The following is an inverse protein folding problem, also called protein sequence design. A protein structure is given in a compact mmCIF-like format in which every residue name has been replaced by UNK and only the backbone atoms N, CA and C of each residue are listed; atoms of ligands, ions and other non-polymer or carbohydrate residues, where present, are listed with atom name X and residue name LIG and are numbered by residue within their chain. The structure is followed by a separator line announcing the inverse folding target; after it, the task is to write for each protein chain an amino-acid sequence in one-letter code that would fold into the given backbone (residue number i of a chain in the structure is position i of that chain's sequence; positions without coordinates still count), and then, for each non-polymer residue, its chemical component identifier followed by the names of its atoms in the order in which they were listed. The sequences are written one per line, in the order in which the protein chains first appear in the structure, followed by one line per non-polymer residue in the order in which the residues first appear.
data_IF_320143268525
#
_entry.id   IF_320143268525
#
_cell.length_a   1.000
_cell.length_b   1.000
_cell.length_c   1.000
_cell.angle_alpha   90.00
_cell.angle_beta   90.00
_cell.angle_gamma   90.00
#
_symmetry.space_group_name_H-M   'P 1'
#
loop_
_entity.id
_entity.type
_entity.pdbx_description
1 polymer ?
#
# COMPACT_ATOMS: atom_id res chain seq x y z
N UNK A 1 -5.95 8.85 2.58
CA UNK A 1 -5.65 10.22 2.78
C UNK A 1 -4.59 10.83 2.53
N UNK A 2 -4.42 11.84 1.25
CA UNK A 2 -3.27 11.86 1.24
C UNK A 2 -2.08 13.12 1.58
N UNK A 3 -2.78 13.56 2.74
CA UNK A 3 -1.63 14.83 3.58
C UNK A 3 -1.57 14.37 4.50
N UNK A 4 -0.74 14.98 4.90
CA UNK A 4 0.23 14.80 6.18
C UNK A 4 -1.14 15.01 7.33
N UNK A 5 -1.73 14.30 8.33
CA UNK A 5 -2.66 14.59 8.73
C UNK A 5 -2.06 14.35 10.13
N UNK A 6 -1.72 15.65 10.82
CA UNK A 6 -0.82 15.60 12.02
C UNK A 6 -1.91 14.92 13.41
N UNK A 7 -3.05 14.96 13.06
CA UNK A 7 -4.08 13.51 13.54
C UNK A 7 -3.77 12.16 13.77
N UNK A 8 -2.90 11.86 12.66
CA UNK A 8 -2.98 10.34 12.57
C UNK A 8 -2.42 9.72 13.75
N UNK A 9 -1.64 9.69 14.74
CA UNK A 9 -0.65 9.50 15.81
C UNK A 9 -2.01 9.26 17.31
N UNK A 10 -2.92 10.70 17.17
CA UNK A 10 -4.06 10.34 18.22
C UNK A 10 -4.43 9.11 17.30
N UNK A 11 -5.38 9.34 16.23
CA UNK A 11 -6.14 8.47 15.71
C UNK A 11 -5.99 6.45 16.04
N UNK A 12 -4.50 6.16 15.34
CA UNK A 12 -3.58 5.32 15.92
C UNK A 12 -3.71 4.72 17.21
N UNK A 13 -3.61 5.63 17.74
CA UNK A 13 -3.26 5.51 19.48
C UNK A 13 -4.90 4.95 20.18
N UNK A 14 -5.90 5.68 19.93
CA UNK A 14 -7.52 5.66 19.92
C UNK A 14 -7.56 4.31 19.48
N UNK A 15 -6.98 3.41 18.38
CA UNK A 15 -7.97 2.49 17.70
C UNK A 15 -6.94 1.68 18.70
N UNK A 16 -5.43 1.22 18.92
CA UNK A 16 -4.40 0.32 19.64
C UNK A 16 -4.94 0.48 20.81
N UNK A 17 -5.54 1.47 21.68
CA UNK A 17 -6.23 1.40 22.98
C UNK A 17 -7.62 1.00 22.72
N UNK A 18 -8.12 1.16 22.05
CA UNK A 18 -9.90 0.59 22.03
C UNK A 18 -9.24 -1.13 22.24
N UNK A 19 -8.70 -1.41 20.97
CA UNK A 19 -8.46 -3.02 20.81
C UNK A 19 -7.41 -3.76 21.92
N UNK A 20 -6.95 -3.18 22.74
CA UNK A 20 -5.92 -3.20 23.62
C UNK A 20 -7.10 -3.89 24.88
N UNK A 21 -7.89 -2.86 24.96
CA UNK A 21 -8.73 -2.81 26.36
C UNK A 21 -9.98 -4.09 26.16
N UNK A 22 -10.03 -4.29 24.78
CA UNK A 22 -10.55 -5.89 24.15
C UNK A 22 -9.85 -6.98 24.70
N UNK A 23 -8.56 -7.05 24.61
CA UNK A 23 -7.88 -8.05 25.25
C UNK A 23 -7.22 -7.68 26.64
N UNK A 24 -7.77 -7.08 27.33
CA UNK A 24 -6.92 -7.01 28.81
C UNK A 24 -7.45 -8.17 29.41
N UNK A 25 -6.50 -7.98 30.25
CA UNK A 25 -6.79 -9.26 31.70
C UNK A 25 -6.12 -9.18 32.72
N UNK A 26 -7.23 -9.85 33.79
CA UNK A 26 -6.82 -9.62 35.29
C UNK A 26 -5.64 -10.61 35.40
N UNK A 27 -5.12 -10.16 36.74
CA UNK A 27 -3.92 -11.12 37.55
C UNK A 27 -4.43 -10.47 39.01
N UNK A 28 -4.73 -11.19 39.73
CA UNK A 28 -5.24 -10.81 41.20
C UNK A 28 -6.02 -9.96 41.12
N UNK A 29 -5.24 -8.43 41.71
CA UNK A 29 -6.13 -7.02 41.99
C UNK A 29 -6.01 -6.08 40.76
N UNK A 30 -4.58 -6.51 39.76
CA UNK A 30 -4.24 -5.78 39.09
C UNK A 30 -4.47 -6.28 37.64
N UNK A 31 -5.18 -5.26 36.47
CA UNK A 31 -5.88 -5.32 34.96
C UNK A 31 -4.34 -4.98 34.08
N UNK A 32 -4.30 -5.96 33.74
CA UNK A 32 -3.09 -5.92 31.92
C UNK A 32 -3.42 -5.62 30.79
N UNK A 33 -3.23 -4.42 30.09
CA UNK A 33 -3.71 -4.16 28.81
C UNK A 33 -2.16 -4.57 27.94
N UNK A 34 -2.46 -4.89 26.94
CA UNK A 34 -1.33 -5.12 25.88
C UNK A 34 -1.25 -4.67 24.41
N UNK A 35 -0.82 -3.39 24.09
CA UNK A 35 -1.20 -3.15 22.55
C UNK A 35 -0.56 -3.54 21.81
N UNK A 36 -1.51 -3.94 20.49
CA UNK A 36 -1.18 -4.33 19.22
C UNK A 36 -0.13 -3.73 18.71
N UNK A 37 0.66 -4.94 18.11
CA UNK A 37 1.93 -3.90 17.13
C UNK A 37 1.03 -3.39 15.71
N UNK A 38 0.77 -2.18 15.89
CA UNK A 38 0.26 -1.55 14.55
C UNK A 38 1.61 -0.78 13.68
N UNK A 39 1.46 -0.41 13.01
CA UNK A 39 2.00 0.36 11.90
C UNK A 39 1.06 1.54 11.07
N UNK A 40 1.28 2.37 10.85
CA UNK A 40 0.86 3.92 9.67
C UNK A 40 1.42 3.25 8.60
N UNK A 41 0.59 3.35 7.09
CA UNK A 41 1.15 2.46 6.02
C UNK A 41 0.77 4.29 5.14
N UNK A 42 2.17 5.05 4.91
CA UNK A 42 1.63 6.39 4.31
C UNK A 42 1.65 5.87 2.46
N UNK A 43 0.77 5.79 1.03
CA UNK A 43 1.08 5.43 0.39
C UNK A 43 1.50 7.11 -0.75
N UNK A 44 1.55 7.96 0.17
CA UNK A 44 2.42 9.00 -0.21
C UNK A 44 3.10 9.76 0.80
N UNK A 45 4.19 10.27 0.73
CA UNK A 45 4.92 11.02 1.73
C UNK A 45 5.33 12.29 1.13
N UNK A 46 5.27 13.46 2.24
CA UNK A 46 6.50 14.49 1.90
C UNK A 46 7.42 14.08 3.02
N UNK A 47 8.37 15.05 2.61
CA UNK A 47 9.69 15.46 3.65
C UNK A 47 9.70 15.58 4.86
N UNK A 48 8.23 15.67 5.42
CA UNK A 48 8.34 16.54 6.57
C UNK A 48 7.72 14.91 7.18
N UNK A 49 6.78 13.86 6.50
CA UNK A 49 6.31 12.61 6.99
C UNK A 49 6.95 12.00 7.92
N UNK A 50 7.11 11.88 9.60
CA UNK A 50 7.98 10.76 10.16
C UNK A 50 7.79 9.28 9.73
N UNK A 51 9.13 9.20 10.02
CA UNK A 51 9.28 7.67 10.31
C UNK A 51 8.91 6.90 11.39
N UNK A 52 8.38 7.56 12.36
CA UNK A 52 8.04 7.23 13.99
C UNK A 52 6.40 8.02 14.20
N UNK A 53 5.31 7.97 14.66
CA UNK A 53 4.74 9.04 15.23
C UNK A 53 4.76 8.51 16.93
N UNK A 54 4.54 9.46 17.06
CA UNK A 54 4.58 9.54 18.63
C UNK A 54 3.21 10.46 19.34
N UNK A 55 2.75 9.92 20.36
CA UNK A 55 1.80 10.36 21.14
C UNK A 55 2.52 10.57 22.81
N UNK A 56 2.32 11.38 23.33
CA UNK A 56 3.10 11.53 24.90
C UNK A 56 1.80 11.67 25.75
N UNK A 57 1.98 10.64 26.95
CA UNK A 57 0.92 10.44 28.06
C UNK A 57 1.16 11.16 28.81
N UNK A 58 0.58 11.97 29.34
CA UNK A 58 1.13 13.05 30.54
C UNK A 58 0.40 12.52 31.87
N UNK A 59 1.13 11.68 32.89
CA UNK A 59 0.34 11.08 33.80
C UNK A 59 -0.34 12.37 35.04
N UNK A 60 -1.05 12.04 35.71
CA UNK A 60 -1.51 12.82 36.96
C UNK A 60 -0.07 12.90 38.14
N UNK A 61 0.59 11.82 38.14
CA UNK A 61 1.33 12.02 38.63
C UNK A 61 3.32 12.42 38.38
N UNK A 62 3.00 13.23 37.28
CA UNK A 62 4.06 13.55 36.43
C UNK A 62 4.78 12.56 35.78
N UNK A 63 4.60 11.40 35.90
CA UNK A 63 5.55 10.51 35.03
C UNK A 63 4.77 10.52 33.31
N UNK A 64 6.00 10.37 32.20
CA UNK A 64 5.38 10.74 31.02
C UNK A 64 5.46 9.34 30.16
N UNK A 65 4.70 8.70 29.49
CA UNK A 65 4.64 7.44 28.44
C UNK A 65 4.35 7.72 27.29
N UNK A 66 5.88 7.66 26.24
CA UNK A 66 6.02 7.80 24.73
C UNK A 66 5.47 6.62 24.43
N UNK A 67 3.90 6.50 23.32
CA UNK A 67 3.46 5.69 22.99
C UNK A 67 4.16 6.12 21.52
N UNK A 68 4.95 4.94 20.61
CA UNK A 68 5.76 4.86 19.22
C UNK A 68 4.87 4.24 18.41
N UNK A 69 4.68 4.72 17.03
CA UNK A 69 3.93 4.00 15.74
C UNK A 69 4.97 3.86 14.73
N UNK A 70 5.63 2.94 14.00
CA UNK A 70 6.76 3.12 12.72
C UNK A 70 5.82 2.87 12.27
N UNK A 71 6.15 3.80 10.82
CA UNK A 71 5.78 4.26 9.75
C UNK A 71 6.06 3.99 8.25
N UNK A 72 5.60 3.19 7.43
CA UNK A 72 5.93 2.51 5.97
C UNK A 72 5.63 3.62 5.05
N UNK A 73 6.60 4.03 4.20
CA UNK A 73 6.73 5.07 3.40
C UNK A 73 6.62 4.35 2.20
N UNK A 74 5.49 3.97 1.28
CA UNK A 74 5.36 3.05 0.44
C UNK A 74 6.49 3.37 -0.89
N UNK A 75 6.66 4.97 -1.22
CA UNK A 75 7.42 5.72 -2.06
C UNK A 75 9.06 5.48 -1.61
N UNK A 76 9.05 4.71 -0.84
CA UNK A 76 10.16 4.14 -0.75
C UNK A 76 11.13 3.00 -1.12
N UNK A 77 10.29 2.12 -0.94
CA UNK A 77 10.44 0.67 -1.38
C UNK A 77 9.98 0.80 -3.31
N UNK A 78 10.93 0.15 -3.89
CA UNK A 78 11.28 -0.23 -4.90
C UNK A 78 10.57 -1.57 -5.44
N UNK A 79 9.69 -1.74 -6.47
CA UNK A 79 9.39 -3.15 -6.74
C UNK A 79 10.50 -4.43 -6.54
N UNK A 80 11.63 -4.14 -6.68
CA UNK A 80 12.36 -5.40 -6.51
C UNK A 80 12.19 -5.34 -4.92
N UNK A 81 12.32 -4.66 -4.53
CA UNK A 81 12.63 -4.93 -2.97
C UNK A 81 10.88 -5.23 -2.58
N UNK A 82 9.93 -4.69 -2.93
CA UNK A 82 8.22 -5.32 -2.95
C UNK A 82 8.54 -6.98 -2.84
N UNK A 83 8.85 -7.49 -4.11
CA UNK A 83 9.13 -8.90 -4.48
C UNK A 83 10.01 -9.41 -3.22
N UNK A 84 11.13 -9.07 -2.93
CA UNK A 84 12.46 -9.73 -2.18
C UNK A 84 11.38 -10.02 -0.93
N UNK A 85 10.90 -9.06 -0.52
CA UNK A 85 10.37 -9.08 0.75
C UNK A 85 8.68 -9.76 1.11
N UNK A 86 8.14 -9.82 0.05
CA UNK A 86 7.06 -10.55 -0.26
C UNK A 86 6.12 -9.47 -0.25
N UNK A 87 5.54 -8.28 -0.10
CA UNK A 87 5.01 -6.95 -0.27
C UNK A 87 4.21 -7.09 -1.58
N UNK A 88 3.65 -7.91 -1.45
CA UNK A 88 3.02 -7.92 -3.01
C UNK A 88 1.65 -7.03 -3.22
N UNK A 89 0.95 -6.60 -1.90
CA UNK A 89 -0.15 -5.84 -1.67
C UNK A 89 0.40 -4.28 -1.87
N UNK A 90 1.62 -3.88 -1.68
CA UNK A 90 1.83 -2.77 -1.62
C UNK A 90 2.38 -2.46 -3.29
N UNK A 91 2.53 -3.83 -4.41
CA UNK A 91 2.57 -3.19 -5.49
C UNK A 91 1.23 -2.61 -6.16
N UNK A 92 -0.06 -3.04 -5.49
CA UNK A 92 -0.86 -1.87 -5.82
C UNK A 92 -1.10 0.08 -5.70
N UNK A 93 -0.29 0.47 -4.62
CA UNK A 93 0.06 1.41 -4.62
C UNK A 93 1.84 2.08 -5.18
N UNK A 94 2.41 1.13 -5.53
CA UNK A 94 3.52 1.13 -6.16
C UNK A 94 3.10 1.54 -7.74
N UNK A 95 2.29 1.51 -8.33
CA UNK A 95 1.88 2.42 -9.57
C UNK A 95 1.02 3.59 -9.52
N UNK A 96 0.93 4.08 -8.07
CA UNK A 96 0.52 5.66 -7.77
C UNK A 96 0.72 6.44 -7.84
N UNK A 97 2.79 6.20 -7.44
CA UNK A 97 4.28 7.13 -7.94
C UNK A 97 3.76 7.88 -9.66
N UNK A 98 3.09 7.32 -10.57
CA UNK A 98 2.90 7.54 -11.63
C UNK A 98 1.48 9.03 -12.09
N UNK A 99 0.99 9.21 -10.96
CA UNK A 99 -0.22 10.19 -11.19
C UNK A 99 0.34 11.23 -11.44
N UNK A 100 1.59 11.79 -10.42
CA UNK A 100 1.98 13.29 -10.94
C UNK A 100 2.46 13.54 -11.99
N UNK A 101 2.97 12.23 -12.72
CA UNK A 101 3.38 12.35 -14.12
C UNK A 101 2.75 11.73 -15.13
N UNK A 102 1.64 11.51 -15.13
CA UNK A 102 0.95 10.56 -15.69
C UNK A 102 0.87 11.75 -17.22
N UNK A 103 0.77 12.92 -17.70
CA UNK A 103 0.08 13.82 -18.35
C UNK A 103 1.83 13.76 -19.49
N UNK A 104 3.23 13.68 -18.68
CA UNK A 104 4.57 13.52 -19.97
C UNK A 104 4.55 12.55 -19.76
N UNK A 105 4.31 11.33 -19.14
CA UNK A 105 4.17 9.88 -19.33
C UNK A 105 3.33 9.91 -21.23
N UNK A 106 2.05 9.98 -20.96
CA UNK A 106 1.58 9.86 -22.56
C UNK A 106 1.34 10.90 -23.64
N UNK A 107 2.52 12.12 -23.55
CA UNK A 107 3.00 12.98 -24.61
C UNK A 107 4.27 12.12 -24.95
N UNK A 108 5.35 11.32 -23.71
CA UNK A 108 6.87 11.07 -24.49
C UNK A 108 6.62 9.91 -24.45
N UNK A 109 6.85 8.75 -25.76
CA UNK A 109 6.92 7.92 -25.95
C UNK A 109 8.08 6.88 -24.96
N UNK A 110 8.93 7.57 -24.92
CA UNK A 110 10.32 6.72 -24.04
C UNK A 110 10.28 6.79 -22.71
N UNK A 111 9.04 7.34 -21.60
CA UNK A 111 8.97 7.54 -20.28
C UNK A 111 7.88 6.25 -20.63
N UNK A 112 6.69 6.47 -21.79
CA UNK A 112 5.62 5.68 -22.22
C UNK A 112 6.15 4.02 -22.15
N UNK A 113 7.35 3.83 -22.98
CA UNK A 113 8.13 2.24 -22.94
C UNK A 113 8.65 2.41 -21.77
N UNK A 114 9.23 2.97 -20.76
CA UNK A 114 9.61 2.42 -19.75
C UNK A 114 8.55 2.19 -18.41
N UNK A 115 7.51 2.81 -18.70
CA UNK A 115 6.32 2.23 -17.75
C UNK A 115 6.11 1.31 -18.35
N UNK A 116 5.44 0.83 -19.65
CA UNK A 116 4.89 -0.07 -19.95
C UNK A 116 6.01 -1.31 -19.48
N UNK A 117 7.12 -0.97 -19.98
CA UNK A 117 8.19 -2.66 -19.22
C UNK A 117 7.93 -2.42 -17.29
N UNK A 118 8.03 -1.73 -16.91
CA UNK A 118 7.89 -1.76 -15.43
C UNK A 118 6.51 -2.70 -15.34
N UNK A 119 5.47 -2.41 -15.83
CA UNK A 119 3.97 -3.13 -15.44
C UNK A 119 4.29 -4.63 -16.11
N UNK A 120 5.16 -4.85 -17.43
CA UNK A 120 5.08 -5.99 -17.49
C UNK A 120 6.32 -7.02 -16.85
N UNK A 121 7.21 -6.30 -16.02
CA UNK A 121 8.20 -7.14 -15.14
C UNK A 121 7.29 -7.15 -13.40
N UNK A 122 6.50 -6.30 -13.45
CA UNK A 122 5.34 -6.28 -12.14
C UNK A 122 4.45 -7.79 -12.64
N UNK A 123 3.98 -7.95 -13.69
CA UNK A 123 3.22 -9.07 -14.27
C UNK A 123 3.48 -10.11 -14.29
N UNK A 124 4.70 -10.59 -14.63
CA UNK A 124 5.62 -11.55 -14.81
C UNK A 124 5.98 -12.15 -13.47
N UNK A 125 6.53 -11.37 -12.42
CA UNK A 125 6.67 -11.50 -11.12
C UNK A 125 5.69 -11.96 -10.55
N UNK A 126 4.60 -11.27 -10.19
CA UNK A 126 3.66 -11.68 -9.58
C UNK A 126 2.60 -13.11 -9.96
N UNK A 127 2.69 -13.22 -11.51
CA UNK A 127 2.30 -14.26 -11.69
C UNK A 127 3.11 -15.17 -11.36
N UNK A 128 4.57 -15.32 -11.39
CA UNK A 128 5.70 -16.44 -10.78
C UNK A 128 5.47 -16.76 -9.05
N UNK A 129 5.47 -15.68 -8.75
CA UNK A 129 5.66 -16.01 -7.29
C UNK A 129 4.30 -16.43 -6.95
N UNK A 130 2.95 -15.89 -7.40
CA UNK A 130 1.61 -16.61 -6.66
C UNK A 130 1.17 -17.88 -7.15
N UNK A 131 1.61 -18.57 -8.47
CA UNK A 131 1.72 -19.28 -9.56
C UNK A 131 2.31 -20.30 -8.14
N UNK A 132 3.56 -20.53 -8.08
CA UNK A 132 4.33 -21.22 -7.81
C UNK A 132 3.63 -21.55 -5.64
N UNK A 133 3.22 -20.20 -5.53
CA UNK A 133 2.54 -20.59 -4.15
C UNK A 133 1.10 -21.36 -4.26
N UNK A 134 0.62 -21.75 -5.15
CA UNK A 134 -0.53 -22.07 -5.48
C UNK A 134 -1.96 -21.24 -5.49
N UNK A 135 -1.39 -19.78 -5.79
CA UNK A 135 -2.29 -18.68 -5.35
C UNK A 135 -2.97 -18.31 -6.74
N UNK A 136 -3.27 -18.49 -7.71
CA UNK A 136 -3.35 -17.93 -8.78
C UNK A 136 -4.69 -16.79 -9.23
N UNK A 137 -5.73 -17.13 -8.29
CA UNK A 137 -6.79 -16.60 -7.91
C UNK A 137 -6.27 -15.07 -7.49
N UNK A 138 -5.22 -14.92 -6.28
CA UNK A 138 -5.01 -14.25 -5.95
C UNK A 138 -3.75 -12.92 -6.96
N UNK A 139 -3.57 -13.50 -7.80
CA UNK A 139 -2.82 -12.91 -8.88
C UNK A 139 -3.80 -11.72 -9.48
N UNK A 140 -5.16 -12.94 -10.07
CA UNK A 140 -5.87 -12.94 -10.89
C UNK A 140 -6.26 -11.02 -10.18
N UNK A 141 -6.75 -11.40 -8.86
CA UNK A 141 -7.43 -10.17 -7.91
C UNK A 141 -6.50 -8.97 -8.08
N UNK A 142 -4.98 -9.30 -7.72
CA UNK A 142 -4.18 -8.21 -7.89
C UNK A 142 -3.82 -7.53 -8.58
N UNK A 143 -3.76 -8.43 -10.40
CA UNK A 143 -3.38 -7.80 -11.22
C UNK A 143 -4.81 -6.65 -11.93
N UNK A 144 -6.37 -7.45 -11.80
CA UNK A 144 -7.08 -6.47 -11.85
C UNK A 144 -7.21 -5.29 -11.24
N UNK A 145 -6.82 -5.01 -9.84
CA UNK A 145 -6.90 -4.20 -8.77
C UNK A 145 -5.75 -3.47 -9.55
N UNK A 146 -4.58 -3.72 -10.06
CA UNK A 146 -3.19 -2.84 -10.83
C UNK A 146 -3.77 -1.99 -11.86
N UNK A 147 -4.38 -2.86 -12.69
CA UNK A 147 -5.32 -2.11 -13.53
C UNK A 147 -6.14 -1.09 -13.40
N UNK A 148 -7.35 -1.41 -12.55
CA UNK A 148 -7.70 -0.61 -12.06
C UNK A 148 -7.62 0.96 -11.37
N UNK A 149 -6.70 0.67 -10.66
CA UNK A 149 -5.75 1.65 -9.76
C UNK A 149 -4.93 2.76 -11.63
N UNK A 150 -4.41 2.07 -11.92
CA UNK A 150 -3.90 2.63 -13.53
C UNK A 150 -4.74 3.27 -14.90
N UNK A 151 -5.96 2.79 -14.62
CA UNK A 151 -7.65 3.16 -15.30
C UNK A 151 -7.52 4.49 -14.56
N UNK A 152 -7.83 4.96 -13.18
CA UNK A 152 -8.02 6.01 -12.81
C UNK A 152 -6.81 6.79 -12.49
N UNK A 153 -5.46 6.70 -12.43
CA UNK A 153 -4.12 7.55 -12.85
C UNK A 153 -4.58 7.99 -14.03
N UNK A 154 -4.49 7.22 -15.25
CA UNK A 154 -4.07 7.59 -16.54
C UNK A 154 -5.62 7.82 -16.94
N UNK A 155 -6.49 8.36 -16.53
CA UNK A 155 -7.84 8.78 -16.94
C UNK A 155 -8.35 9.48 -18.38
N UNK A 156 -6.92 10.20 -18.15
CA UNK A 156 -6.91 11.73 -19.09
C UNK A 156 -6.23 11.26 -20.12
N UNK A 157 -5.34 10.04 -20.23
CA UNK A 157 -4.46 9.60 -21.38
C UNK A 157 -4.58 8.03 -22.00
N UNK A 158 -5.52 7.76 -22.69
CA UNK A 158 -6.81 7.12 -23.46
C UNK A 158 -5.60 5.84 -24.18
N UNK A 159 -4.37 6.51 -24.19
CA UNK A 159 -3.66 5.56 -24.99
C UNK A 159 -2.64 5.03 -23.84
N UNK A 160 -2.40 5.50 -23.24
CA UNK A 160 -1.46 5.03 -21.73
C UNK A 160 -2.30 4.42 -21.61
N UNK A 161 -3.33 4.15 -20.88
CA UNK A 161 -4.73 3.44 -19.99
C UNK A 161 -4.74 2.11 -21.27
N UNK A 162 -4.92 2.62 -22.63
CA UNK A 162 -5.10 0.93 -23.56
C UNK A 162 -3.56 -0.08 -23.50
N UNK A 163 -2.53 0.59 -23.38
CA UNK A 163 -1.08 0.08 -23.54
C UNK A 163 -1.13 -0.35 -22.46
N UNK A 164 -1.58 -0.39 -21.08
CA UNK A 164 -1.56 -0.83 -19.62
C UNK A 164 -1.99 -1.96 -19.54
N UNK A 165 -3.58 -1.88 -20.03
CA UNK A 165 -4.62 -2.91 -20.22
C UNK A 165 -3.97 -4.49 -20.84
N UNK A 166 -3.20 -3.82 -22.20
CA UNK A 166 -2.71 -5.08 -22.81
C UNK A 166 -1.61 -5.76 -22.51
N UNK A 167 -0.61 -4.70 -21.83
CA UNK A 167 0.21 -5.37 -21.17
C UNK A 167 0.53 -6.18 -19.60
N UNK A 168 -0.86 -6.25 -19.27
CA UNK A 168 -1.43 -6.25 -17.83
C UNK A 168 -2.13 -7.74 -18.47
N UNK A 169 -2.47 -8.13 -19.15
CA UNK A 169 -3.57 -9.05 -20.07
C UNK A 169 -4.79 -8.67 -20.23
N UNK A 170 -5.39 -7.97 -20.44
CA UNK A 170 -6.74 -7.56 -19.78
C UNK A 170 -7.78 -8.19 -21.14
N UNK A 171 -7.31 -8.61 -22.20
CA UNK A 171 -8.54 -9.37 -22.94
C UNK A 171 -8.43 -10.70 -22.45
N UNK A 172 -7.15 -11.58 -21.44
CA UNK A 172 -6.92 -12.30 -21.57
C UNK A 172 -8.07 -12.93 -20.08
N UNK A 173 -8.03 -11.71 -19.04
CA UNK A 173 -8.52 -11.83 -17.81
C UNK A 173 -10.24 -11.35 -17.99
N UNK A 174 -10.22 -10.80 -19.30
CA UNK A 174 -11.85 -10.72 -19.87
C UNK A 174 -12.68 -11.88 -19.81
N UNK A 175 -11.83 -12.87 -20.59
CA UNK A 175 -12.20 -14.19 -21.21
C UNK A 175 -12.77 -14.35 -19.90
N UNK A 176 -12.33 -14.77 -19.05
CA UNK A 176 -11.80 -15.90 -17.69
C UNK A 176 -13.17 -15.14 -16.77
N UNK A 177 -13.69 -13.79 -16.82
CA UNK A 177 -14.88 -13.53 -15.78
C UNK A 177 -16.27 -13.72 -16.89
N UNK A 178 -15.97 -13.99 -18.20
CA UNK A 178 -17.05 -14.26 -18.75
C UNK A 178 -17.24 -15.94 -17.92
N UNK A 179 -16.93 -16.57 -18.14
CA UNK A 179 -17.04 -18.10 -18.19
C UNK A 179 -17.56 -18.46 -16.85
N UNK A 180 -17.95 -17.72 -15.30
CA UNK A 180 -18.43 -17.90 -14.42
C UNK A 180 -19.81 -17.30 -14.08
#
# INVERSE_FOLDING_TARGET
QSTDDTTMAIRMFEYDFAIAMESRWRAGRKFYVEFPRSCVIYLRSTKNTPDVEEVELLLPDGQVCVYRIPTVKVERYTKERMFEKKLLMLLLFYVMRYEKVAHEVGEDSGKLRRLLKEYEIIRINLERELSMAGKSELYTDLNKLIVRISDYIFRKEEKVRKEVDEVMGGKVLQLESERL
#
